data_IF_246722286814
#
_entry.id   IF_246722286814
#
_cell.length_a   1.000
_cell.length_b   1.000
_cell.length_c   1.000
_cell.angle_alpha   90.00
_cell.angle_beta   90.00
_cell.angle_gamma   90.00
#
_symmetry.space_group_name_H-M   'P 1'
#
loop_
_entity.id
_entity.type
_entity.pdbx_description
1 polymer ?
#
# COMPACT_ATOMS: atom_id res chain seq x y z
N UNK A 1 1.05 -17.59 34.76
CA UNK A 1 1.65 -16.50 33.53
C UNK A 1 1.75 -17.23 32.52
N UNK A 2 0.94 -17.54 31.54
CA UNK A 2 1.58 -17.72 30.12
C UNK A 2 2.84 -17.49 29.83
N UNK A 3 4.06 -17.79 29.68
CA UNK A 3 5.66 -17.40 29.37
C UNK A 3 5.39 -17.16 27.98
N UNK A 4 5.13 -16.33 27.22
CA UNK A 4 5.48 -15.27 26.37
C UNK A 4 6.28 -15.43 25.19
N UNK A 5 7.25 -15.58 26.42
CA UNK A 5 8.91 -15.88 26.29
C UNK A 5 9.01 -16.89 25.47
N UNK A 6 8.62 -17.74 25.75
CA UNK A 6 8.77 -19.49 25.63
C UNK A 6 8.25 -20.02 24.13
N UNK A 7 7.00 -18.89 23.78
CA UNK A 7 6.28 -18.97 22.10
C UNK A 7 6.83 -18.42 21.36
N UNK A 8 7.86 -17.15 22.01
CA UNK A 8 8.35 -16.44 20.77
C UNK A 8 9.36 -17.00 20.67
N UNK A 9 10.24 -17.42 21.35
CA UNK A 9 11.57 -18.39 21.09
C UNK A 9 11.40 -19.52 20.27
N UNK A 10 9.85 -20.11 19.71
CA UNK A 10 9.81 -21.26 19.26
C UNK A 10 8.85 -20.97 17.83
N UNK A 11 9.06 -19.31 17.60
CA UNK A 11 9.14 -19.16 16.12
C UNK A 11 10.20 -18.74 15.63
N UNK A 12 10.76 -19.45 14.48
CA UNK A 12 12.21 -19.60 13.99
C UNK A 12 12.08 -18.20 13.53
N UNK A 13 13.18 -17.61 13.36
CA UNK A 13 12.83 -15.84 12.57
C UNK A 13 12.88 -16.42 11.21
N UNK A 14 13.39 -17.31 10.75
CA UNK A 14 12.95 -17.44 9.06
C UNK A 14 11.35 -17.75 8.59
N UNK A 15 10.68 -18.28 9.47
CA UNK A 15 9.27 -18.31 9.24
C UNK A 15 8.49 -17.14 9.40
N UNK A 16 9.34 -15.78 10.48
CA UNK A 16 8.68 -14.59 9.74
C UNK A 16 9.33 -13.61 9.10
N UNK A 17 10.67 -13.91 8.22
CA UNK A 17 10.99 -13.70 6.93
C UNK A 17 10.29 -14.14 5.93
N UNK A 18 9.92 -15.51 6.23
CA UNK A 18 8.97 -16.17 4.77
C UNK A 18 7.68 -15.41 4.73
N UNK A 19 6.82 -15.44 5.92
CA UNK A 19 5.68 -14.62 5.97
C UNK A 19 5.43 -12.96 5.39
N UNK A 20 6.73 -12.27 5.95
CA UNK A 20 6.86 -10.92 5.12
C UNK A 20 7.24 -11.00 3.72
N UNK A 21 7.96 -11.79 2.95
CA UNK A 21 7.77 -12.08 1.80
C UNK A 21 6.87 -12.70 1.12
N UNK A 22 6.13 -13.74 1.15
CA UNK A 22 5.13 -14.02 1.07
C UNK A 22 3.83 -13.51 1.07
N UNK A 23 3.67 -12.64 1.97
CA UNK A 23 2.19 -11.75 1.95
C UNK A 23 2.65 -10.64 1.18
N UNK A 24 3.90 -9.89 1.13
CA UNK A 24 4.29 -9.09 0.70
C UNK A 24 4.62 -9.25 -1.02
N UNK A 25 4.75 -10.45 -1.39
CA UNK A 25 4.97 -10.95 -3.06
C UNK A 25 3.33 -11.07 -3.03
N UNK A 26 2.53 -12.02 -2.84
CA UNK A 26 1.30 -12.43 -2.77
C UNK A 26 0.29 -10.76 -3.23
N UNK A 27 0.54 -10.06 -2.19
CA UNK A 27 0.07 -8.28 -2.30
C UNK A 27 0.61 -7.81 -3.83
N UNK A 28 1.44 -7.73 -4.04
CA UNK A 28 2.61 -7.23 -5.41
C UNK A 28 2.25 -7.91 -6.34
N UNK A 29 1.03 -9.50 -6.47
CA UNK A 29 0.62 -9.77 -7.76
C UNK A 29 -0.71 -9.12 -7.78
N UNK A 30 -1.25 -8.43 -7.09
CA UNK A 30 -1.96 -7.60 -7.65
C UNK A 30 -3.75 -8.36 -6.83
N UNK A 31 -3.14 -9.36 -5.56
CA UNK A 31 -4.26 -9.34 -4.21
C UNK A 31 -4.07 -8.61 -3.18
N UNK A 32 -5.33 -8.17 -2.86
CA UNK A 32 -5.63 -7.40 -1.64
C UNK A 32 -5.19 -7.87 -0.55
N UNK A 33 -4.09 -7.82 -0.13
CA UNK A 33 -3.61 -8.53 1.19
C UNK A 33 -3.26 -7.25 1.73
N UNK A 34 -3.00 -7.39 3.49
CA UNK A 34 -3.06 -6.67 4.45
C UNK A 34 -1.39 -6.58 4.60
N UNK A 35 -0.14 -6.24 3.41
CA UNK A 35 0.78 -6.46 3.85
C UNK A 35 1.89 -5.22 4.79
N UNK A 36 1.05 -4.18 4.77
CA UNK A 36 1.22 -2.89 5.37
C UNK A 36 1.63 -3.47 7.19
N UNK A 37 0.18 -4.45 7.44
CA UNK A 37 0.27 -5.00 8.40
C UNK A 37 0.83 -5.96 9.14
N UNK A 38 1.15 -6.60 8.38
CA UNK A 38 2.66 -8.49 8.45
C UNK A 38 3.72 -6.94 8.65
N UNK A 39 4.33 -6.18 7.51
CA UNK A 39 5.53 -5.51 7.94
C UNK A 39 5.13 -4.48 8.88
N UNK A 40 4.75 -3.84 9.61
CA UNK A 40 4.65 -3.38 10.77
C UNK A 40 4.39 -4.36 11.57
N UNK A 41 3.72 -5.31 12.23
CA UNK A 41 4.37 -6.10 12.91
C UNK A 41 5.82 -7.03 13.33
N UNK A 42 6.30 -7.30 11.84
CA UNK A 42 7.66 -7.67 11.81
C UNK A 42 8.51 -6.64 12.32
N UNK A 43 8.44 -5.24 11.93
CA UNK A 43 9.16 -4.21 12.00
C UNK A 43 8.88 -4.25 13.73
N UNK A 44 8.00 -4.54 14.40
CA UNK A 44 7.71 -4.12 15.80
C UNK A 44 8.30 -5.67 16.57
N UNK A 45 8.33 -6.69 15.93
CA UNK A 45 9.07 -7.88 16.59
C UNK A 45 10.96 -7.59 16.38
N UNK A 46 10.94 -6.84 15.06
CA UNK A 46 12.34 -6.61 15.48
C UNK A 46 12.98 -5.59 16.23
N UNK A 47 11.91 -4.45 16.54
CA UNK A 47 12.48 -3.70 17.65
C UNK A 47 12.58 -4.25 18.93
N UNK A 48 11.52 -5.27 19.37
CA UNK A 48 11.89 -5.74 20.69
C UNK A 48 12.79 -6.87 20.32
N UNK A 49 13.49 -7.23 19.57
CA UNK A 49 15.16 -8.02 19.49
C UNK A 49 14.88 -9.61 18.97
N UNK A 50 13.75 -9.88 18.48
CA UNK A 50 13.41 -10.99 18.33
C UNK A 50 13.43 -11.38 16.50
N UNK A 51 13.82 -10.42 16.06
CA UNK A 51 13.87 -10.78 14.53
C UNK A 51 14.89 -9.46 14.21
N UNK A 52 15.46 -9.59 13.11
CA UNK A 52 16.81 -8.06 12.66
C UNK A 52 16.00 -7.81 11.47
N UNK A 53 15.99 -6.36 11.66
CA UNK A 53 15.49 -5.52 10.67
C UNK A 53 15.88 -5.42 9.31
N UNK A 54 17.16 -5.97 9.38
CA UNK A 54 17.96 -5.73 8.05
C UNK A 54 17.40 -7.16 7.03
N UNK A 55 16.64 -8.33 7.71
CA UNK A 55 16.66 -9.70 6.84
C UNK A 55 14.51 -9.55 6.66
N UNK A 56 14.27 -9.15 7.61
CA UNK A 56 12.75 -8.41 7.44
C UNK A 56 12.54 -7.67 6.31
N UNK A 57 13.33 -6.38 5.76
CA UNK A 57 13.47 -5.03 4.82
C UNK A 57 13.98 -5.57 3.53
N UNK A 58 14.62 -6.75 3.91
CA UNK A 58 15.31 -7.80 2.50
C UNK A 58 14.49 -8.60 2.03
N UNK A 59 13.27 -9.20 3.29
CA UNK A 59 12.25 -10.57 2.27
C UNK A 59 11.23 -9.70 2.01
N UNK A 60 10.96 -8.05 2.48
CA UNK A 60 10.11 -7.52 2.13
C UNK A 60 9.72 -6.81 0.63
N UNK A 61 11.22 -6.66 0.11
CA UNK A 61 11.92 -6.10 -1.21
C UNK A 61 12.12 -7.09 -2.27
N UNK A 62 11.84 -8.40 -1.49
CA UNK A 62 12.53 -9.61 -2.47
C UNK A 62 10.84 -10.16 -3.22
N UNK A 63 10.48 -10.07 -2.07
CA UNK A 63 8.63 -10.19 -1.98
C UNK A 63 8.00 -9.45 -2.92
N UNK A 64 8.10 -8.11 -2.92
CA UNK A 64 7.50 -7.26 -3.58
C UNK A 64 7.92 -7.25 -4.90
N UNK A 65 9.81 -7.68 -5.23
CA UNK A 65 10.32 -7.48 -6.14
C UNK A 65 9.74 -8.74 -7.53
N UNK A 66 9.70 -9.82 -6.44
CA UNK A 66 9.04 -11.29 -7.14
C UNK A 66 8.14 -11.45 -7.75
N UNK A 67 6.76 -10.64 -6.35
CA UNK A 67 5.46 -10.55 -6.30
C UNK A 67 5.18 -9.76 -8.07
N UNK A 68 5.65 -8.42 -8.08
CA UNK A 68 5.36 -7.43 -9.09
C UNK A 68 6.24 -7.74 -10.27
N UNK A 69 7.02 -8.81 -10.50
CA UNK A 69 7.53 -9.17 -11.59
C UNK A 69 6.56 -10.50 -12.19
N UNK A 70 6.02 -11.22 -11.23
CA UNK A 70 4.79 -12.14 -11.78
C UNK A 70 3.74 -11.65 -11.75
N UNK A 71 3.23 -10.32 -11.27
CA UNK A 71 2.19 -9.33 -11.90
C UNK A 71 2.52 -9.39 -13.16
N UNK A 72 3.81 -8.83 -13.54
CA UNK A 72 3.77 -8.14 -15.19
C UNK A 72 3.83 -9.05 -15.62
N UNK A 73 4.39 -10.50 -15.65
CA UNK A 73 4.24 -11.44 -16.63
C UNK A 73 2.57 -11.81 -16.81
N UNK A 74 2.04 -11.92 -15.65
CA UNK A 74 0.53 -12.34 -15.74
C UNK A 74 -0.24 -11.00 -16.90
N UNK A 75 -0.23 -10.20 -16.31
CA UNK A 75 -0.68 -8.82 -16.87
C UNK A 75 -0.24 -8.40 -18.41
N UNK A 76 0.96 -9.05 -19.10
CA UNK A 76 1.85 -9.30 -20.49
C UNK A 76 1.06 -9.93 -21.18
N UNK A 77 0.79 -11.10 -20.44
CA UNK A 77 -0.18 -11.96 -21.07
C UNK A 77 -1.62 -12.15 -21.45
N UNK A 78 -2.03 -11.43 -20.18
CA UNK A 78 -3.18 -11.34 -20.00
C UNK A 78 -4.07 -9.63 -20.83
N UNK A 79 -3.39 -8.72 -20.82
CA UNK A 79 -3.28 -7.57 -21.31
C UNK A 79 -5.01 -6.69 -21.31
N UNK A 80 -5.31 -5.77 -21.65
CA UNK A 80 -6.32 -4.97 -21.62
C UNK A 80 -7.70 -6.01 -21.09
N UNK A 81 -8.31 -6.91 -21.77
CA UNK A 81 -9.22 -7.60 -21.61
C UNK A 81 -9.23 -8.08 -19.84
N UNK A 82 -8.11 -8.66 -19.60
CA UNK A 82 -8.38 -9.06 -18.28
C UNK A 82 -8.24 -7.75 -17.40
N UNK A 83 -7.08 -6.99 -17.49
CA UNK A 83 -7.97 -5.68 -16.26
C UNK A 83 -9.43 -5.73 -16.66
N UNK A 84 -10.16 -5.91 -17.77
CA UNK A 84 -11.76 -4.88 -17.66
C UNK A 84 -12.22 -6.34 -16.80
N UNK A 85 -11.80 -7.55 -17.19
CA UNK A 85 -12.56 -8.13 -16.55
C UNK A 85 -12.11 -8.51 -14.53
N UNK A 86 -11.45 -8.09 -14.15
CA UNK A 86 -10.41 -7.91 -13.01
C UNK A 86 -11.36 -7.04 -12.55
N UNK A 87 -11.74 -5.80 -12.92
CA UNK A 87 -12.29 -4.30 -12.51
C UNK A 87 -13.53 -4.54 -12.55
N UNK A 88 -14.37 -5.38 -13.02
CA UNK A 88 -15.82 -6.14 -13.42
C UNK A 88 -15.93 -7.16 -11.68
N UNK A 89 -15.03 -7.55 -11.21
CA UNK A 89 -15.10 -8.69 -10.94
C UNK A 89 -15.12 -8.06 -9.14
N UNK A 90 -13.62 -6.80 -9.03
CA UNK A 90 -13.24 -6.76 -7.82
C UNK A 90 -13.63 -4.72 -8.02
N UNK A 91 -14.91 -4.43 -7.86
CA UNK A 91 -15.66 -3.08 -8.25
C UNK A 91 -14.77 -2.20 -7.53
N UNK A 92 -14.39 -2.60 -5.96
CA UNK A 92 -13.86 -1.66 -4.70
C UNK A 92 -12.59 -1.48 -4.89
N UNK A 93 -11.55 -2.56 -5.41
CA UNK A 93 -10.33 -2.12 -5.26
C UNK A 93 -9.74 -1.37 -7.05
N UNK A 94 -10.51 -2.14 -7.91
CA UNK A 94 -9.97 -1.78 -8.87
C UNK A 94 -11.16 -1.82 -9.90
N UNK A 95 -12.04 -0.72 -9.70
CA UNK A 95 -12.97 -0.43 -10.49
C UNK A 95 -12.54 0.65 -11.90
N UNK A 96 -13.33 0.72 -12.79
CA UNK A 96 -13.08 1.42 -13.75
C UNK A 96 -12.59 2.84 -13.75
N UNK A 97 -12.68 3.94 -12.93
CA UNK A 97 -11.92 5.28 -12.20
C UNK A 97 -10.74 4.41 -12.06
N UNK A 98 -10.28 3.71 -11.07
CA UNK A 98 -9.20 3.52 -10.25
C UNK A 98 -8.20 3.01 -11.54
N UNK A 99 -8.88 2.23 -12.28
CA UNK A 99 -8.14 1.58 -14.15
C UNK A 99 -7.66 2.66 -14.59
N UNK A 100 -8.53 3.74 -15.10
CA UNK A 100 -8.13 4.72 -15.90
C UNK A 100 -7.59 5.68 -15.32
N UNK A 101 -7.29 6.04 -13.89
CA UNK A 101 -6.49 7.19 -13.43
C UNK A 101 -4.89 6.55 -13.50
N UNK A 102 -4.77 5.06 -13.12
CA UNK A 102 -3.68 4.42 -13.24
C UNK A 102 -3.07 4.29 -14.89
N UNK A 103 -3.69 3.74 -15.36
CA UNK A 103 -3.53 3.86 -17.13
C UNK A 103 -3.66 5.47 -17.07
N UNK A 104 -3.80 6.66 -16.69
CA UNK A 104 -3.72 7.86 -17.39
C UNK A 104 -2.39 8.27 -16.49
N UNK A 105 -1.67 7.22 -15.36
CA UNK A 105 -0.48 8.00 -14.48
C UNK A 105 0.88 7.02 -14.99
N UNK A 106 0.78 5.43 -15.83
CA UNK A 106 1.80 5.07 -16.40
C UNK A 106 1.77 6.05 -17.83
N UNK A 107 0.84 6.56 -18.60
CA UNK A 107 0.93 7.22 -19.49
C UNK A 107 1.73 8.42 -19.67
N UNK A 108 1.22 9.23 -18.48
CA UNK A 108 2.47 10.44 -17.74
C UNK A 108 4.05 10.39 -17.66
N UNK A 109 4.09 9.36 -16.83
CA UNK A 109 5.12 9.31 -15.78
C UNK A 109 6.32 7.89 -16.53
N UNK A 110 5.22 7.12 -17.06
CA UNK A 110 5.94 5.75 -17.55
C UNK A 110 6.51 4.69 -16.49
N UNK A 111 7.47 4.73 -16.58
CA UNK A 111 8.32 3.91 -15.73
C UNK A 111 8.81 4.44 -14.15
N UNK A 112 8.53 5.92 -14.28
CA UNK A 112 8.36 6.74 -13.21
C UNK A 112 7.10 6.83 -12.48
N UNK A 113 6.20 5.81 -13.00
CA UNK A 113 5.27 5.54 -12.05
C UNK A 113 4.80 4.18 -11.20
N UNK A 114 5.79 3.50 -11.74
CA UNK A 114 6.09 2.21 -10.96
C UNK A 114 7.07 2.71 -9.80
N UNK A 115 7.97 3.34 -9.88
CA UNK A 115 8.63 4.05 -9.07
C UNK A 115 8.05 4.82 -7.82
N UNK A 116 7.45 5.64 -8.01
CA UNK A 116 6.30 6.58 -7.42
C UNK A 116 5.01 5.67 -7.22
N UNK A 117 4.61 5.06 -7.63
CA UNK A 117 3.53 4.25 -7.29
C UNK A 117 3.65 3.10 -5.78
N UNK A 118 4.90 2.99 -5.63
CA UNK A 118 5.17 2.03 -4.62
C UNK A 118 4.50 2.86 -3.13
N UNK A 119 4.59 4.32 -3.18
CA UNK A 119 4.05 4.60 -2.19
C UNK A 119 2.61 4.92 -1.64
N UNK A 120 1.73 4.23 -2.90
CA UNK A 120 0.35 4.41 -2.61
C UNK A 120 0.15 2.88 -2.54
N UNK A 121 -0.45 2.21 -1.74
CA UNK A 121 -0.84 1.20 -1.68
C UNK A 121 -1.96 0.35 -2.84
N UNK A 122 -2.63 1.13 -3.35
CA UNK A 122 -3.65 0.72 -4.41
C UNK A 122 -2.62 0.93 -5.78
N UNK A 123 -1.71 1.81 -6.13
CA UNK A 123 -0.77 2.00 -7.24
C UNK A 123 0.45 0.53 -7.27
N UNK A 124 0.54 0.28 -5.96
CA UNK A 124 1.68 -0.74 -5.54
C UNK A 124 1.00 -1.99 -6.06
N UNK A 125 -0.11 -2.76 -5.80
CA UNK A 125 -0.83 -3.75 -6.09
C UNK A 125 -0.72 -3.78 -7.60
N UNK A 126 -0.93 -3.05 -7.91
CA UNK A 126 -1.26 -2.75 -9.49
C UNK A 126 -0.32 -2.39 -10.59
N UNK A 127 0.50 -1.62 -9.95
CA UNK A 127 1.75 -1.66 -10.76
C UNK A 127 2.62 -2.33 -11.46
N UNK A 128 2.50 -3.94 -10.77
CA UNK A 128 2.84 -4.90 -11.77
C UNK A 128 1.90 -5.63 -12.78
N UNK A 129 1.20 -5.95 -12.36
CA UNK A 129 0.10 -6.09 -13.97
C UNK A 129 -0.42 -4.95 -14.66
N UNK A 130 -0.75 -3.68 -14.27
CA UNK A 130 -0.82 -2.98 -15.40
C UNK A 130 0.75 -2.47 -16.62
N UNK A 131 1.53 -2.47 -15.54
CA UNK A 131 2.95 -2.33 -16.29
C UNK A 131 3.40 -3.35 -17.18
N UNK A 132 2.89 -4.94 -17.30
CA UNK A 132 2.83 -5.66 -17.73
C UNK A 132 1.66 -5.68 -19.07
N UNK A 133 0.60 -5.11 -18.92
CA UNK A 133 -0.89 -4.73 -19.95
C UNK A 133 -0.47 -3.68 -20.91
N UNK A 134 0.33 -2.77 -20.21
CA UNK A 134 0.74 -1.42 -20.72
C UNK A 134 2.16 -1.99 -21.80
N UNK A 135 2.94 -3.39 -21.76
CA UNK A 135 3.66 -3.38 -22.38
C UNK A 135 5.08 -3.24 -22.23
N UNK A 136 5.38 -2.19 -21.10
CA UNK A 136 6.37 -1.50 -20.99
C UNK A 136 7.71 -2.62 -20.69
N UNK A 137 9.06 -2.02 -21.03
CA UNK A 137 9.66 -3.23 -21.45
C UNK A 137 10.21 -3.61 -19.72
N UNK A 138 10.50 -5.11 -19.91
CA UNK A 138 10.88 -5.92 -18.68
C UNK A 138 11.91 -5.46 -17.82
N UNK A 139 13.00 -4.67 -18.67
CA UNK A 139 14.02 -4.15 -17.90
C UNK A 139 13.83 -2.91 -17.19
N UNK A 140 13.28 -2.03 -17.71
CA UNK A 140 12.70 -0.60 -17.36
C UNK A 140 12.06 -0.21 -16.13
N UNK A 141 11.05 -1.02 -16.11
CA UNK A 141 9.95 -2.12 -15.09
C UNK A 141 11.07 -2.43 -14.27
N UNK A 142 11.76 -3.35 -13.89
CA UNK A 142 12.50 -4.46 -13.20
C UNK A 142 13.39 -3.27 -12.36
N UNK A 143 14.08 -1.83 -13.26
CA UNK A 143 15.33 -1.09 -12.56
C UNK A 143 14.42 -0.50 -11.57
N UNK A 144 13.09 0.07 -11.96
CA UNK A 144 11.99 0.94 -10.93
C UNK A 144 11.35 -0.10 -9.88
N UNK A 145 11.00 -1.40 -9.93
CA UNK A 145 10.42 -1.89 -9.14
C UNK A 145 11.16 -2.56 -8.04
N UNK A 146 13.02 -2.36 -8.55
CA UNK A 146 13.71 -2.75 -7.58
C UNK A 146 14.07 -1.53 -6.82
N UNK A 147 14.36 -0.60 -7.47
CA UNK A 147 14.93 1.00 -6.79
C UNK A 147 13.75 1.57 -5.45
N UNK A 148 12.35 1.26 -6.62
CA UNK A 148 10.94 1.88 -5.45
C UNK A 148 10.83 0.84 -4.26
N UNK A 149 11.14 -0.46 -4.74
CA UNK A 149 11.11 -1.66 -3.64
C UNK A 149 12.14 -1.60 -2.35
N UNK A 150 13.58 -1.75 -2.36
CA UNK A 150 14.33 -1.48 -1.98
C UNK A 150 14.08 0.20 -1.04
N UNK A 151 13.77 0.92 -1.68
CA UNK A 151 13.81 2.66 -1.01
C UNK A 151 12.08 2.68 -0.24
N UNK A 152 11.26 1.68 -0.43
CA UNK A 152 10.27 1.83 0.42
C UNK A 152 9.99 0.71 1.94
N UNK A 153 10.83 -0.47 0.84
CA UNK A 153 11.12 -1.52 2.44
C UNK A 153 12.14 -1.35 2.83
N UNK A 154 12.80 -1.02 2.92
CA UNK A 154 14.55 -0.87 4.17
C UNK A 154 13.54 0.79 4.84
N UNK A 155 13.27 1.68 4.23
CA UNK A 155 12.83 2.98 4.70
C UNK A 155 11.36 3.17 5.53
N UNK A 156 10.37 2.25 4.77
CA UNK A 156 9.35 1.79 6.22
C UNK A 156 9.59 0.92 6.99
N UNK A 157 10.43 -0.10 6.92
CA UNK A 157 11.32 -1.03 8.11
C UNK A 157 12.15 -0.24 8.91
N UNK A 158 12.54 0.49 8.58
CA UNK A 158 13.79 1.14 9.19
C UNK A 158 12.71 2.14 10.30
N UNK A 159 11.97 3.24 9.72
CA UNK A 159 11.28 3.89 10.21
C UNK A 159 10.52 3.25 11.39
N UNK A 160 9.38 2.06 10.95
CA UNK A 160 8.81 1.76 11.95
C UNK A 160 9.62 0.99 13.57
N UNK A 161 10.66 0.20 12.72
CA UNK A 161 11.82 -0.03 13.60
C UNK A 161 12.25 0.99 14.70
N UNK A 162 12.84 1.98 14.29
CA UNK A 162 12.94 3.18 15.18
C UNK A 162 12.13 4.01 15.96
N UNK A 163 10.94 3.65 15.38
CA UNK A 163 9.79 4.15 15.87
C UNK A 163 9.16 3.65 17.10
N UNK A 164 9.41 1.85 17.02
CA UNK A 164 8.66 0.86 17.67
C UNK A 164 10.06 1.24 19.02
N UNK A 165 11.43 1.26 18.88
CA UNK A 165 12.46 1.08 19.35
C UNK A 165 12.48 2.58 21.09
N UNK A 166 11.64 3.65 20.13
CA UNK A 166 11.49 4.59 20.79
C UNK A 166 10.23 4.43 21.57
N UNK A 167 8.53 3.99 21.09
CA UNK A 167 7.99 3.65 21.64
C UNK A 167 8.08 2.50 22.83
N UNK A 168 9.31 1.83 22.86
CA UNK A 168 9.63 0.96 24.06
C UNK A 168 10.17 1.48 25.08
N UNK A 169 10.53 2.69 24.87
CA UNK A 169 11.56 3.67 25.86
C UNK A 169 10.81 4.90 26.28
N UNK A 170 9.76 5.06 25.29
CA UNK A 170 8.67 5.96 25.96
C UNK A 170 7.53 5.59 26.77
N UNK A 171 6.98 4.45 26.54
CA UNK A 171 6.04 3.53 27.05
C UNK A 171 6.51 2.85 28.23
N UNK A 172 7.90 2.79 28.76
CA UNK A 172 8.44 2.62 30.24
C UNK A 172 7.59 3.67 31.26
N UNK A 173 7.71 5.13 30.32
CA UNK A 173 7.69 6.02 31.09
C UNK A 173 6.24 7.00 31.26
N UNK A 174 5.49 6.24 29.88
CA UNK A 174 3.95 6.67 29.85
C UNK A 174 3.33 5.79 30.26
N UNK A 175 2.14 6.35 31.34
CA UNK A 175 1.41 5.24 32.08
C UNK A 175 0.14 5.41 31.05
N UNK A 176 -0.72 4.70 30.85
CA UNK A 176 -1.64 3.59 29.78
C UNK A 176 -2.87 5.05 29.46
N UNK A 177 -3.36 6.00 30.54
CA UNK A 177 -3.60 7.50 30.26
C UNK A 177 -3.18 8.29 28.51
N UNK A 178 -1.49 7.99 28.71
CA UNK A 178 -1.00 8.73 27.21
C UNK A 178 -1.34 7.81 26.23
N UNK A 179 -1.46 6.57 26.49
CA UNK A 179 -2.13 5.62 24.81
C UNK A 179 -3.03 5.96 24.89
N UNK A 180 -3.99 6.11 25.99
CA UNK A 180 -5.85 7.18 25.46
C UNK A 180 -5.54 8.09 24.73
N UNK A 181 -4.92 9.06 25.23
CA UNK A 181 -4.76 10.19 24.62
C UNK A 181 -4.03 10.02 23.22
N UNK A 182 -3.57 9.55 22.48
CA UNK A 182 -2.64 9.51 21.58
C UNK A 182 -3.47 9.11 20.53
N UNK A 183 -4.79 7.82 20.86
CA UNK A 183 -5.67 7.40 20.53
C UNK A 183 -6.75 8.00 19.78
N UNK A 184 -6.77 8.35 20.83
CA UNK A 184 -8.15 9.51 20.83
C UNK A 184 -7.60 10.92 20.34
N UNK A 185 -6.46 11.39 20.23
CA UNK A 185 -5.85 12.28 19.69
C UNK A 185 -5.55 12.60 17.57
N UNK A 186 -5.28 10.70 17.13
CA UNK A 186 -5.26 10.37 16.00
C UNK A 186 -7.04 10.11 15.39
N UNK A 187 -7.81 9.46 16.47
CA UNK A 187 -9.17 9.62 15.99
C UNK A 187 -9.37 10.99 15.78
N UNK A 188 -9.39 11.97 16.20
CA UNK A 188 -9.96 12.92 16.76
C UNK A 188 -9.33 14.05 15.05
N UNK A 189 -8.55 13.83 15.12
CA UNK A 189 -7.16 14.09 13.70
C UNK A 189 -8.05 13.71 12.90
N UNK A 190 -7.88 12.43 12.72
CA UNK A 190 -8.33 12.42 11.22
C UNK A 190 -10.24 12.30 11.11
N UNK A 191 -10.75 12.22 11.75
CA UNK A 191 -12.31 12.84 12.27
C UNK A 191 -12.24 14.61 11.79
N UNK A 192 -11.56 15.24 11.77
CA UNK A 192 -11.32 16.20 12.05
C UNK A 192 -11.27 16.54 10.41
N UNK A 193 -10.59 16.38 9.67
CA UNK A 193 -9.43 16.20 8.40
C UNK A 193 -10.70 15.66 7.48
N UNK A 194 -11.48 14.76 7.69
CA UNK A 194 -12.29 14.11 7.25
C UNK A 194 -13.46 14.82 7.18
N UNK A 195 -13.89 16.19 8.45
CA UNK A 195 -14.99 16.78 8.25
C UNK A 195 -14.82 17.65 7.49
N UNK A 196 -12.60 18.64 7.20
CA UNK A 196 -12.61 19.84 6.36
C UNK A 196 -13.03 19.18 4.94
N UNK A 197 -12.61 17.89 4.54
CA UNK A 197 -12.65 17.51 3.31
C UNK A 197 -13.59 17.83 2.35
N UNK A 198 -14.88 17.27 3.62
CA UNK A 198 -16.63 17.64 3.02
C UNK A 198 -16.91 18.40 2.86
N UNK A 199 -16.34 19.54 3.53
CA UNK A 199 -16.97 21.23 3.47
C UNK A 199 -16.67 21.36 2.40
N UNK A 200 -15.47 21.21 1.54
CA UNK A 200 -15.00 21.83 0.38
C UNK A 200 -15.73 20.98 -1.09
N UNK A 201 -16.18 20.25 -0.82
CA UNK A 201 -17.45 19.63 -1.89
C UNK A 201 -18.55 20.46 -2.07
N UNK A 202 -18.55 20.52 -0.81
CA UNK A 202 -20.44 21.57 -0.87
C UNK A 202 -20.03 23.11 -1.30
N UNK A 203 -18.90 23.47 -1.89
CA UNK A 203 -18.92 24.88 -2.17
C UNK A 203 -18.68 25.52 -3.51
N UNK A 204 -18.32 24.13 -4.64
CA UNK A 204 -17.86 23.81 -5.56
C UNK A 204 -19.45 24.01 -6.62
N UNK A 205 -20.37 23.78 -6.20
CA UNK A 205 -21.71 23.82 -6.89
C UNK A 205 -22.74 24.98 -7.02
N UNK A 206 -22.42 26.14 -7.54
CA UNK A 206 -23.22 27.46 -7.83
C UNK A 206 -24.54 27.02 -8.82
N UNK A 207 -25.44 26.35 -8.77
CA UNK A 207 -27.19 26.68 -9.03
C UNK A 207 -26.85 27.56 -10.63
N UNK A 208 -26.48 26.46 -11.77
CA UNK A 208 -27.05 26.56 -12.91
C UNK A 208 -27.94 25.98 -13.14
N UNK A 209 -29.36 25.94 -12.71
CA UNK A 209 -30.88 25.79 -13.45
C UNK A 209 -31.47 26.51 -13.63
N UNK A 210 -31.71 27.25 -14.11
CA UNK A 210 -32.99 28.21 -15.01
C UNK A 210 -33.13 27.15 -16.48
N UNK A 211 -34.13 26.72 -16.41
CA UNK A 211 -34.29 26.01 -17.69
C UNK A 211 -35.11 27.12 -18.98
N UNK A 212 -34.35 27.36 -19.59
CA UNK A 212 -34.60 27.82 -21.01
C UNK A 212 -36.38 27.09 -21.39
N UNK A 213 -36.67 27.80 -21.21
CA UNK A 213 -38.46 27.59 -21.82
C UNK A 213 -37.83 27.66 -23.70
N UNK A 214 -37.87 26.76 -24.01
CA UNK A 214 -38.15 26.70 -25.74
C UNK A 214 -39.30 27.07 -26.44
N UNK A 215 -40.18 28.20 -26.88
CA UNK A 215 -41.06 28.46 -27.57
C UNK A 215 -42.03 27.13 -27.95
N UNK A 216 -43.45 27.49 -27.99
CA UNK A 216 -43.92 26.93 -29.14
C UNK A 216 -44.96 27.42 -29.52
N UNK A 217 -45.49 27.85 -30.96
CA UNK A 217 -46.41 28.36 -31.95
C UNK A 217 -47.69 28.73 -30.93
N UNK A 218 -48.24 29.38 -31.03
CA UNK A 218 -49.37 30.22 -32.15
C UNK A 218 -49.53 31.86 -31.96
#
# INVERSE_FOLDING_TARGET
MVDVQHWLSALPPGVVYLIVAGVIGVESMGVPLPGEIVLVSAALLAAAGVVEPEWVATAAAAGAIVGDSIGYAVGRRGGRPMLVRLSRRFPRHLGPAQLARAEQTFTKHGVWAVFFGRFVALLRILAGPLAGALHVPYRRFLVANAAGGLVWAFGTTYLLFSVGRAAEHWLKDISWVGLVIAILGGLGSTWWLRRRARGLESAEVPEEAEPVRAGADR
#
